data_IF_707692331053
#
_entry.id   IF_707692331053
#
_cell.length_a   1.000
_cell.length_b   1.000
_cell.length_c   1.000
_cell.angle_alpha   90.00
_cell.angle_beta   90.00
_cell.angle_gamma   90.00
#
_symmetry.space_group_name_H-M   'P 1'
#
loop_
_entity.id
_entity.type
_entity.pdbx_description
1 polymer ?
#
# COMPACT_ATOMS: atom_id res chain seq x y z
N UNK A 1 27.15 7.48 -19.80
CA UNK A 1 26.66 6.31 -19.64
C UNK A 1 28.19 5.34 -19.24
N UNK A 2 28.80 5.73 -20.28
CA UNK A 2 29.77 4.30 -20.42
C UNK A 2 30.65 4.43 -19.54
N UNK A 3 30.70 5.57 -18.15
CA UNK A 3 31.74 5.25 -17.24
C UNK A 3 30.76 4.58 -16.37
N UNK A 4 29.46 4.89 -16.15
CA UNK A 4 28.36 3.99 -15.14
C UNK A 4 28.33 2.54 -15.57
N UNK A 5 28.31 2.16 -16.65
CA UNK A 5 28.40 0.85 -16.99
C UNK A 5 29.98 0.09 -17.13
N UNK A 6 30.80 0.94 -16.52
CA UNK A 6 31.97 0.37 -16.49
C UNK A 6 32.95 0.09 -17.87
N UNK A 7 32.70 0.43 -18.92
CA UNK A 7 32.89 0.20 -20.18
C UNK A 7 34.17 1.30 -20.59
N UNK A 8 33.98 2.84 -19.93
CA UNK A 8 35.31 3.40 -20.13
C UNK A 8 36.44 2.76 -19.10
N UNK A 9 36.64 2.08 -18.45
CA UNK A 9 37.75 1.51 -17.56
C UNK A 9 37.51 1.76 -16.74
N UNK A 10 38.28 1.34 -15.41
CA UNK A 10 38.44 0.31 -14.26
C UNK A 10 39.31 1.63 -13.57
N UNK A 11 40.05 2.10 -13.54
CA UNK A 11 41.05 2.99 -12.97
C UNK A 11 40.51 3.86 -11.84
N UNK A 12 41.22 4.08 -10.80
CA UNK A 12 40.76 4.84 -9.65
C UNK A 12 39.58 5.81 -9.73
N UNK A 13 39.70 6.95 -10.25
CA UNK A 13 38.47 8.01 -10.61
C UNK A 13 37.41 7.11 -11.26
N UNK A 14 37.57 6.68 -12.23
CA UNK A 14 36.11 5.66 -12.56
C UNK A 14 35.15 4.89 -11.64
N UNK A 15 36.31 3.94 -10.76
CA UNK A 15 35.43 3.98 -9.52
C UNK A 15 34.68 4.47 -8.62
N UNK A 16 35.50 5.55 -8.34
CA UNK A 16 35.29 6.58 -7.34
C UNK A 16 33.94 7.16 -7.67
N UNK A 17 34.19 7.32 -8.71
CA UNK A 17 32.49 8.08 -9.79
C UNK A 17 31.21 7.05 -9.98
N UNK A 18 31.71 5.90 -10.06
CA UNK A 18 30.72 4.88 -10.62
C UNK A 18 29.57 4.65 -8.63
N UNK A 19 31.15 4.35 -7.51
CA UNK A 19 30.63 4.35 -5.90
C UNK A 19 29.88 5.51 -5.65
N UNK A 20 30.14 6.42 -6.05
CA UNK A 20 29.36 8.03 -5.46
C UNK A 20 28.17 8.34 -6.22
N UNK A 21 27.81 7.98 -7.79
CA UNK A 21 27.09 8.08 -8.57
C UNK A 21 26.18 7.30 -7.97
N UNK A 22 26.65 6.00 -7.31
CA UNK A 22 25.13 4.68 -7.16
C UNK A 22 24.75 5.34 -5.75
N UNK A 23 25.38 5.70 -4.65
CA UNK A 23 25.13 6.49 -3.29
C UNK A 23 24.01 7.65 -3.81
N UNK A 24 24.33 8.17 -4.64
CA UNK A 24 23.45 9.67 -4.76
C UNK A 24 22.24 8.89 -5.79
N UNK A 25 22.34 8.52 -6.45
CA UNK A 25 21.37 7.84 -7.50
C UNK A 25 19.85 7.37 -6.24
N UNK A 26 20.54 6.56 -5.67
CA UNK A 26 19.89 5.51 -4.73
C UNK A 26 18.85 7.06 -3.81
N UNK A 27 19.45 7.75 -3.23
CA UNK A 27 18.76 8.77 -2.76
C UNK A 27 17.90 9.56 -3.14
N UNK A 28 18.18 10.05 -4.20
CA UNK A 28 17.91 10.93 -5.43
C UNK A 28 16.41 10.12 -5.91
N UNK A 29 16.06 9.20 -6.09
CA UNK A 29 14.96 8.08 -6.19
C UNK A 29 13.99 8.37 -5.02
N UNK A 30 14.49 8.16 -3.84
CA UNK A 30 13.70 7.54 -2.80
C UNK A 30 12.96 9.14 -3.00
N UNK A 31 13.76 10.37 -2.86
CA UNK A 31 13.04 12.05 -2.58
C UNK A 31 12.01 11.73 -3.52
N UNK A 32 13.00 12.11 -4.72
CA UNK A 32 11.93 12.28 -6.31
C UNK A 32 10.84 11.70 -6.14
N UNK A 33 10.86 9.67 -6.44
CA UNK A 33 9.27 9.52 -6.69
C UNK A 33 8.77 8.93 -5.53
N UNK A 34 9.14 8.53 -4.53
CA UNK A 34 8.50 8.49 -3.41
C UNK A 34 8.06 9.32 -2.28
N UNK A 35 8.89 10.10 -2.33
CA UNK A 35 8.26 11.29 -1.33
C UNK A 35 7.88 12.28 -2.24
N UNK A 36 7.69 12.57 -3.54
CA UNK A 36 7.10 13.61 -4.49
C UNK A 36 6.60 12.92 -5.31
N UNK A 37 6.77 12.05 -6.33
CA UNK A 37 5.85 11.42 -7.50
C UNK A 37 4.65 11.17 -7.22
N UNK A 38 5.00 10.05 -6.21
CA UNK A 38 4.00 9.65 -5.35
C UNK A 38 2.55 10.45 -5.07
N UNK A 39 3.26 11.47 -4.63
CA UNK A 39 2.16 12.32 -4.14
C UNK A 39 1.41 13.77 -5.15
N UNK A 40 2.23 13.63 -6.20
CA UNK A 40 1.44 14.13 -7.62
C UNK A 40 0.97 13.18 -8.62
N UNK A 41 0.64 11.61 -8.47
CA UNK A 41 0.84 10.76 -9.31
C UNK A 41 -0.39 9.92 -8.63
N UNK A 42 -1.84 10.35 -8.66
CA UNK A 42 -2.78 9.90 -7.14
C UNK A 42 -3.89 9.40 -7.72
N UNK A 43 -3.96 8.95 -8.93
CA UNK A 43 -5.14 8.08 -9.25
C UNK A 43 -5.72 7.03 -8.81
N UNK A 44 -4.65 5.86 -8.25
CA UNK A 44 -5.05 5.22 -7.33
C UNK A 44 -4.32 4.71 -5.79
N UNK A 45 -4.54 5.61 -4.71
CA UNK A 45 -3.81 5.44 -3.88
C UNK A 45 -2.68 4.44 -3.10
N UNK A 46 -3.49 3.09 -3.00
CA UNK A 46 -2.96 1.55 -3.42
C UNK A 46 -1.42 1.37 -4.13
N UNK A 47 -1.19 1.74 -5.29
CA UNK A 47 -0.21 1.64 -5.67
C UNK A 47 0.63 2.34 -5.84
N UNK A 48 0.79 3.43 -4.87
CA UNK A 48 1.87 4.50 -4.45
C UNK A 48 2.14 4.51 -3.08
N UNK A 49 3.55 2.90 -2.93
CA UNK A 49 3.89 2.73 -2.45
C UNK A 49 5.34 2.21 -2.09
N UNK A 50 6.40 2.37 -1.48
CA UNK A 50 7.77 2.11 -1.12
C UNK A 50 7.73 0.64 -2.06
N UNK A 51 8.76 1.15 -3.00
CA UNK A 51 9.38 -0.07 -3.79
C UNK A 51 8.10 0.01 -5.58
N UNK A 52 6.99 0.39 -4.71
CA UNK A 52 5.66 -0.07 -6.04
C UNK A 52 6.39 1.19 -7.34
N UNK A 53 5.56 0.56 -8.61
CA UNK A 53 5.48 1.19 -9.58
C UNK A 53 4.11 1.39 -10.00
N UNK A 54 3.31 2.95 -9.57
CA UNK A 54 2.17 3.55 -9.75
C UNK A 54 1.46 3.19 -10.92
N UNK A 55 2.02 3.92 -12.34
CA UNK A 55 2.37 3.43 -13.49
C UNK A 55 1.72 2.01 -14.10
N UNK A 56 1.97 0.57 -13.18
CA UNK A 56 1.41 -0.70 -13.48
C UNK A 56 1.05 -1.18 -12.45
N UNK A 57 -0.26 -0.94 -11.72
CA UNK A 57 -0.89 -1.24 -10.44
C UNK A 57 -1.48 -2.95 -10.66
N UNK A 58 -1.27 -4.00 -11.33
CA UNK A 58 -1.85 -4.56 -11.00
C UNK A 58 -0.49 -5.65 -11.46
N UNK A 59 -0.71 -6.88 -10.90
CA UNK A 59 -0.11 -8.06 -11.33
C UNK A 59 -1.07 -9.12 -11.84
N UNK A 60 -0.64 -9.82 -12.65
CA UNK A 60 -0.93 -10.95 -12.90
C UNK A 60 -1.12 -12.55 -12.47
N UNK A 61 -1.74 -13.25 -12.53
CA UNK A 61 -1.18 -14.54 -11.60
C UNK A 61 -0.26 -15.07 -12.06
N UNK A 62 -0.35 -15.09 -13.05
CA UNK A 62 0.95 -15.89 -13.95
C UNK A 62 2.43 -15.10 -13.44
N UNK A 63 2.35 -13.97 -13.70
CA UNK A 63 3.45 -13.33 -13.18
C UNK A 63 3.96 -12.83 -11.36
N UNK A 64 3.25 -13.42 -10.77
CA UNK A 64 3.11 -13.89 -9.40
C UNK A 64 3.92 -15.07 -9.33
N UNK A 65 3.33 -16.19 -9.67
CA UNK A 65 3.79 -17.38 -9.91
C UNK A 65 5.29 -17.58 -9.94
N UNK A 66 5.33 -16.85 -11.33
CA UNK A 66 6.72 -16.58 -11.79
C UNK A 66 7.94 -15.52 -10.94
N UNK A 67 7.16 -14.70 -9.95
CA UNK A 67 7.97 -14.26 -8.82
C UNK A 67 7.84 -15.37 -7.74
N UNK A 68 7.23 -16.06 -7.42
CA UNK A 68 7.40 -16.79 -6.55
C UNK A 68 8.04 -18.24 -6.42
N UNK A 69 7.66 -18.81 -7.78
CA UNK A 69 9.14 -19.81 -8.03
C UNK A 69 10.49 -19.00 -8.48
N UNK A 70 10.65 -18.04 -8.77
CA UNK A 70 12.07 -17.64 -8.75
C UNK A 70 12.37 -17.48 -7.42
N UNK A 71 11.85 -16.36 -6.17
CA UNK A 71 11.74 -16.60 -4.85
C UNK A 71 12.48 -17.88 -4.04
N UNK A 72 11.86 -19.19 -4.67
CA UNK A 72 11.77 -20.44 -4.02
C UNK A 72 13.27 -20.76 -4.36
N UNK A 73 13.06 -20.63 -5.54
CA UNK A 73 15.03 -21.04 -6.31
C UNK A 73 16.20 -20.34 -5.73
N UNK A 74 16.34 -19.14 -5.71
CA UNK A 74 17.35 -18.25 -5.39
C UNK A 74 17.26 -17.66 -4.08
N UNK A 75 16.19 -17.38 -3.41
CA UNK A 75 16.39 -16.97 -2.28
C UNK A 75 15.26 -17.29 -1.10
N UNK A 76 15.22 -18.64 -0.90
CA UNK A 76 14.06 -18.84 -0.08
C UNK A 76 14.16 -17.99 1.33
N UNK A 77 15.17 -17.97 1.41
CA UNK A 77 15.32 -17.12 2.95
C UNK A 77 14.69 -15.57 2.70
N UNK A 78 14.34 -15.20 2.05
CA UNK A 78 14.18 -13.80 1.81
C UNK A 78 13.05 -13.26 2.63
N UNK A 79 12.85 -12.14 3.16
CA UNK A 79 11.78 -10.92 4.22
C UNK A 79 10.69 -10.95 3.10
N UNK A 80 9.53 -11.06 3.60
CA UNK A 80 8.34 -10.69 2.51
C UNK A 80 7.31 -9.84 3.56
N UNK A 81 7.12 -8.34 2.84
CA UNK A 81 6.70 -7.16 4.12
C UNK A 81 4.95 -7.11 3.35
N UNK A 82 4.03 -7.06 3.69
CA UNK A 82 3.10 -5.93 3.51
C UNK A 82 3.00 -4.39 4.47
N UNK A 83 3.08 -4.67 5.02
CA UNK A 83 3.61 -2.88 5.93
C UNK A 83 5.11 -3.09 7.00
N UNK A 84 4.94 -1.62 7.22
CA UNK A 84 6.17 -1.51 7.59
C UNK A 84 6.35 -0.09 8.45
N UNK A 85 7.43 0.48 9.31
CA UNK A 85 7.15 2.04 9.79
C UNK A 85 7.08 2.88 8.55
N UNK A 86 7.69 2.25 7.22
CA UNK A 86 7.56 3.39 6.14
C UNK A 86 6.98 3.34 5.06
N UNK A 87 5.94 2.35 5.07
CA UNK A 87 5.15 2.34 3.84
C UNK A 87 4.17 3.92 4.21
N UNK A 88 3.50 4.01 2.89
CA UNK A 88 2.69 5.32 2.54
C UNK A 88 1.41 4.71 3.47
N UNK A 89 1.12 3.77 3.52
CA UNK A 89 -0.17 3.02 3.97
C UNK A 89 -0.15 2.08 4.52
N UNK A 90 -0.87 1.33 4.97
CA UNK A 90 -1.25 -0.17 5.88
C UNK A 90 -1.55 -1.05 4.42
N UNK A 91 -1.22 -2.30 4.41
CA UNK A 91 -1.53 -3.15 3.82
C UNK A 91 -3.04 -3.10 3.71
N UNK A 92 -4.15 -2.86 4.98
CA UNK A 92 -5.47 -2.91 5.06
C UNK A 92 -5.92 -2.02 4.64
N UNK A 93 -5.77 -0.54 4.31
CA UNK A 93 -5.66 0.39 3.76
C UNK A 93 -6.05 0.28 2.36
N UNK A 94 -4.34 0.08 1.45
CA UNK A 94 -4.26 -0.32 0.39
C UNK A 94 -5.17 -1.69 0.14
N UNK A 95 -5.51 -2.75 0.26
CA UNK A 95 -6.43 -3.65 0.18
C UNK A 95 -7.79 -3.17 0.06
N UNK A 96 -7.94 -2.35 0.75
CA UNK A 96 -9.40 -1.33 0.89
C UNK A 96 -9.51 -0.92 -0.47
N UNK A 97 -8.56 0.17 -0.65
CA UNK A 97 -8.55 0.86 -1.75
C UNK A 97 -8.51 0.19 -3.44
N UNK A 98 -7.98 -0.72 -3.05
CA UNK A 98 -8.19 -1.72 -4.45
C UNK A 98 -9.06 -1.65 -5.01
N UNK A 99 -10.10 -1.96 -4.33
CA UNK A 99 -11.62 -2.34 -4.14
C UNK A 99 -12.21 -1.55 -5.07
N UNK A 100 -11.59 -0.40 -5.32
CA UNK A 100 -12.31 0.50 -6.35
C UNK A 100 -11.90 0.63 -7.49
N UNK A 101 -11.38 -0.54 -8.11
CA UNK A 101 -10.76 -0.67 -9.18
C UNK A 101 -11.98 -1.70 -9.95
N UNK A 102 -12.57 -2.15 -9.00
CA UNK A 102 -13.71 -2.91 -9.34
C UNK A 102 -15.25 -2.32 -9.32
N UNK A 103 -15.04 -1.83 -9.12
CA UNK A 103 -16.62 -0.78 -9.39
C UNK A 103 -16.64 1.15 -9.76
N UNK A 104 -15.34 1.15 -10.54
CA UNK A 104 -14.86 2.72 -10.75
C UNK A 104 -15.91 3.78 -11.56
N UNK A 105 -17.25 3.20 -11.59
CA UNK A 105 -18.08 3.95 -12.05
C UNK A 105 -18.88 4.21 -11.18
N UNK A 106 -19.36 3.26 -9.86
CA UNK A 106 -20.46 3.47 -8.60
C UNK A 106 -19.00 5.12 -7.90
N UNK A 107 -17.66 4.58 -8.11
CA UNK A 107 -16.78 5.30 -7.14
C UNK A 107 -16.91 6.69 -7.71
N UNK A 108 -16.82 6.91 -8.76
CA UNK A 108 -17.06 8.29 -10.11
C UNK A 108 -18.74 8.91 -9.60
N UNK A 109 -19.60 8.16 -9.33
CA UNK A 109 -20.99 8.51 -8.95
C UNK A 109 -20.96 9.15 -7.64
N UNK A 110 -20.56 8.41 -6.88
CA UNK A 110 -19.93 8.90 -5.05
C UNK A 110 -19.48 9.94 -5.09
N UNK A 111 -18.79 10.19 -5.79
CA UNK A 111 -17.65 11.48 -6.13
C UNK A 111 -18.21 12.51 -6.63
N UNK A 112 -19.32 12.53 -7.45
CA UNK A 112 -19.81 13.74 -8.22
C UNK A 112 -20.70 13.91 -7.10
N UNK A 113 -21.39 13.07 -6.02
CA UNK A 113 -22.04 13.09 -5.13
C UNK A 113 -21.27 14.30 -4.02
N UNK A 114 -20.72 14.00 -3.58
CA UNK A 114 -19.77 14.64 -2.41
C UNK A 114 -19.09 15.73 -2.77
N UNK A 115 -18.66 16.29 -4.08
CA UNK A 115 -18.32 16.93 -5.33
C UNK A 115 -19.35 18.07 -5.34
N UNK A 116 -20.52 17.90 -5.23
CA UNK A 116 -21.69 18.92 -5.08
C UNK A 116 -22.02 19.17 -4.02
N UNK A 117 -22.02 18.77 -3.19
CA UNK A 117 -22.39 18.78 -1.70
C UNK A 117 -20.99 20.05 -0.96
N UNK A 118 -20.22 19.58 -1.29
CA UNK A 118 -18.83 20.45 -0.87
C UNK A 118 -17.62 21.05 -1.20
N UNK A 119 -18.34 22.04 -1.95
CA UNK A 119 -17.16 22.31 -3.24
C UNK A 119 -16.71 23.71 -2.96
N UNK A 120 -17.30 24.76 -1.07
CA UNK A 120 -16.51 25.45 -0.69
C UNK A 120 -15.30 25.53 0.20
N UNK A 121 -14.16 25.95 -0.74
CA UNK A 121 -12.85 25.62 -0.06
C UNK A 121 -12.05 24.77 -0.76
N UNK A 122 -12.49 23.89 -1.32
CA UNK A 122 -11.58 22.49 -2.38
C UNK A 122 -9.80 23.28 -2.44
N UNK A 123 -8.81 22.97 -1.86
CA UNK A 123 -7.80 23.56 -2.55
C UNK A 123 -7.68 23.93 -4.13
N UNK A 124 -7.37 22.35 -4.39
CA UNK A 124 -7.23 21.84 -5.80
C UNK A 124 -7.70 20.77 -5.91
N UNK A 125 -8.21 19.73 -7.05
CA UNK A 125 -8.79 18.86 -7.59
C UNK A 125 -7.93 17.28 -7.20
N UNK A 126 -6.54 17.57 -7.15
CA UNK A 126 -5.44 16.37 -7.58
C UNK A 126 -6.02 16.20 -5.36
N UNK A 127 -5.03 17.14 -4.38
CA UNK A 127 -5.61 16.86 -3.16
C UNK A 127 -6.92 16.30 -2.53
N UNK A 128 -7.85 16.66 -3.29
CA UNK A 128 -9.36 16.34 -2.83
C UNK A 128 -9.78 14.61 -3.42
N UNK A 129 -8.89 14.39 -4.87
CA UNK A 129 -9.12 12.67 -4.59
C UNK A 129 -8.25 12.20 -4.27
N UNK A 130 -7.05 12.45 -3.67
CA UNK A 130 -6.94 12.08 -2.60
C UNK A 130 -6.85 11.84 -1.49
N UNK A 131 -7.09 12.79 -0.56
CA UNK A 131 -8.23 13.04 0.55
C UNK A 131 -9.79 11.64 0.29
N UNK A 132 -10.15 11.78 -0.87
CA UNK A 132 -11.39 11.01 -0.56
C UNK A 132 -10.95 9.59 -0.64
N UNK A 133 -10.21 8.93 -1.46
CA UNK A 133 -9.55 8.01 -1.16
C UNK A 133 -9.23 7.89 0.15
N UNK A 134 -8.29 8.55 0.71
CA UNK A 134 -8.14 8.43 2.48
C UNK A 134 -8.62 7.87 2.97
N UNK A 135 -9.75 8.53 3.22
CA UNK A 135 -10.97 8.68 4.26
C UNK A 135 -11.71 7.41 3.34
N UNK A 136 -11.96 6.71 2.21
CA UNK A 136 -12.51 5.51 2.17
C UNK A 136 -11.51 4.29 2.44
N UNK A 137 -9.96 4.47 2.42
CA UNK A 137 -9.10 3.36 2.71
C UNK A 137 -9.21 3.33 4.45
N UNK A 138 -9.44 4.37 4.96
CA UNK A 138 -9.61 4.29 6.94
C UNK A 138 -11.15 4.46 7.14
N UNK A 139 -12.25 4.30 6.40
CA UNK A 139 -13.17 4.19 6.81
C UNK A 139 -13.42 6.00 7.92
N UNK A 140 -14.26 5.36 8.65
CA UNK A 140 -14.61 6.30 10.19
C UNK A 140 -13.38 7.02 10.86
N UNK A 141 -12.82 8.10 10.38
CA UNK A 141 -11.48 8.67 11.22
C UNK A 141 -11.32 9.66 11.94
N UNK A 142 -10.44 9.92 12.61
CA UNK A 142 -10.36 10.88 13.24
C UNK A 142 -10.17 12.59 12.31
N UNK A 143 -10.68 13.13 12.20
CA UNK A 143 -10.29 14.73 11.52
C UNK A 143 -8.87 14.88 11.44
N UNK A 144 -8.44 14.87 12.61
CA UNK A 144 -7.01 15.47 13.02
C UNK A 144 -5.83 14.09 12.32
N UNK A 145 -6.23 12.94 11.98
CA UNK A 145 -5.51 12.27 11.44
C UNK A 145 -6.02 12.38 9.75
N UNK A 146 -6.57 12.57 9.33
CA UNK A 146 -7.12 12.89 7.49
C UNK A 146 -6.01 13.92 7.87
N UNK A 147 -6.52 15.29 8.35
CA UNK A 147 -5.65 16.47 8.12
C UNK A 147 -4.35 16.70 8.33
N UNK A 148 -3.45 15.60 8.42
CA UNK A 148 -2.38 15.96 9.60
C UNK A 148 -1.35 14.96 7.93
N UNK A 149 -2.58 13.96 7.97
CA UNK A 149 -2.08 13.16 6.64
C UNK A 149 -2.10 14.31 5.14
N UNK A 150 -2.85 14.84 4.97
CA UNK A 150 -3.11 15.46 3.57
C UNK A 150 -2.47 16.83 3.74
N UNK A 151 -1.92 17.44 4.86
CA UNK A 151 -0.95 18.36 5.34
C UNK A 151 0.54 17.93 4.35
N UNK A 152 0.86 16.44 5.00
CA UNK A 152 1.79 15.95 4.64
C UNK A 152 1.96 15.93 3.32
N UNK A 153 0.57 15.25 2.58
CA UNK A 153 0.29 14.81 1.38
C UNK A 153 0.91 16.26 0.10
N UNK A 154 0.33 17.50 0.55
CA UNK A 154 1.02 18.53 -0.15
C UNK A 154 1.78 19.19 -0.05
N UNK A 155 2.77 18.84 1.20
CA UNK A 155 3.95 18.97 1.10
C UNK A 155 5.05 18.53 0.75
N UNK A 156 4.35 17.19 0.54
CA UNK A 156 5.45 16.19 -0.84
C UNK A 156 5.41 16.35 -1.93
N UNK A 157 3.95 16.59 -2.01
CA UNK A 157 3.93 17.07 -3.42
C UNK A 157 4.58 18.56 -3.68
N UNK A 158 4.07 19.63 -2.89
CA UNK A 158 5.56 20.65 -3.46
C UNK A 158 4.88 21.63 -4.78
N UNK A 159 4.03 21.30 -4.74
CA UNK A 159 3.20 22.49 -5.90
C UNK A 159 2.30 23.84 -5.20
N UNK A 160 1.97 23.65 -4.19
CA UNK A 160 1.22 25.08 -3.57
C UNK A 160 1.87 25.11 -2.09
N UNK A 161 2.19 24.52 -1.59
CA UNK A 161 3.06 24.45 -0.23
C UNK A 161 4.47 23.25 0.06
N UNK A 162 5.05 23.62 0.25
CA UNK A 162 6.41 22.68 0.79
C UNK A 162 6.83 22.89 2.29
N UNK A 163 7.90 21.64 2.67
CA UNK A 163 8.67 21.74 3.68
C UNK A 163 9.48 23.34 3.99
N UNK A 164 9.73 23.91 3.43
CA UNK A 164 10.73 24.31 3.33
C UNK A 164 10.04 25.85 3.39
N UNK A 165 8.95 25.83 2.38
CA UNK A 165 8.19 27.45 1.39
C UNK A 165 6.79 26.72 1.91
N UNK A 166 6.39 27.02 3.29
CA UNK A 166 5.23 26.83 3.58
C UNK A 166 3.89 27.94 3.61
N UNK A 167 2.96 28.03 2.71
CA UNK A 167 1.78 28.72 2.52
C UNK A 167 0.62 28.71 3.70
N UNK A 168 0.59 29.43 4.62
CA UNK A 168 -0.32 29.13 5.96
C UNK A 168 -1.39 29.10 4.97
N UNK A 169 -1.85 30.37 4.18
CA UNK A 169 -3.47 30.52 3.26
C UNK A 169 -3.87 29.18 2.75
N UNK A 170 -2.96 28.39 2.19
CA UNK A 170 -2.83 27.24 1.24
C UNK A 170 -3.63 25.66 2.10
N UNK A 171 -2.96 25.86 3.49
CA UNK A 171 -2.68 24.73 4.60
C UNK A 171 -3.94 24.98 5.15
N UNK A 172 -4.33 26.45 5.47
CA UNK A 172 -5.85 26.26 6.34
C UNK A 172 -6.86 26.27 5.32
N UNK A 173 -6.70 26.09 3.90
CA UNK A 173 -7.84 25.72 2.88
C UNK A 173 -7.81 24.64 3.15
N UNK A 174 -6.76 23.75 3.04
CA UNK A 174 -6.77 22.31 3.17
C UNK A 174 -7.30 21.80 4.46
N UNK A 175 -7.14 22.64 5.68
CA UNK A 175 -7.63 22.20 6.46
C UNK A 175 -8.85 21.91 6.55
N UNK A 176 -9.78 23.35 6.32
CA UNK A 176 -11.20 23.57 6.32
C UNK A 176 -11.85 22.97 5.36
N UNK A 177 -11.21 22.21 4.04
CA UNK A 177 -12.04 21.27 2.84
C UNK A 177 -11.98 19.91 3.73
N UNK A 178 -11.17 19.72 4.57
CA UNK A 178 -11.27 18.09 5.07
C UNK A 178 -12.34 18.03 6.69
N UNK A 179 -12.27 19.18 6.80
CA UNK A 179 -13.24 19.08 7.74
C UNK A 179 -14.64 19.29 7.40
N UNK A 180 -14.78 20.39 6.50
CA UNK A 180 -15.87 20.10 6.01
C UNK A 180 -16.58 19.21 5.06
N UNK A 181 -15.27 18.74 4.42
CA UNK A 181 -15.77 17.96 3.29
C UNK A 181 -15.53 16.37 4.03
N UNK A 182 -14.08 15.62 3.63
CA UNK A 182 -13.84 14.04 3.90
C UNK A 182 -14.38 13.83 5.58
N UNK A 183 -14.22 14.59 6.21
CA UNK A 183 -14.54 14.17 7.77
C UNK A 183 -15.88 14.98 8.31
N UNK A 184 -16.88 15.71 7.31
CA UNK A 184 -17.73 16.48 7.58
C UNK A 184 -18.89 16.19 6.95
N UNK A 185 -20.58 16.33 6.72
CA UNK A 185 -21.44 15.53 6.37
C UNK A 185 -21.30 14.85 4.85
N UNK A 186 -20.18 15.19 4.19
CA UNK A 186 -20.20 14.52 2.65
C UNK A 186 -19.30 13.17 2.78
N UNK A 187 -18.19 13.40 3.54
CA UNK A 187 -17.69 12.14 4.07
C UNK A 187 -18.85 11.05 4.35
N UNK A 188 -19.95 10.93 4.65
CA UNK A 188 -20.52 9.19 5.02
C UNK A 188 -21.05 9.15 3.40
N UNK A 189 -21.13 9.41 2.52
CA UNK A 189 -21.54 8.94 1.00
C UNK A 189 -20.18 7.87 1.33
N UNK A 190 -19.56 8.31 1.60
CA UNK A 190 -17.68 7.59 1.70
C UNK A 190 -17.79 6.78 2.19
N UNK A 191 -18.05 6.56 3.53
CA UNK A 191 -18.65 5.90 4.56
C UNK A 191 -19.42 4.81 4.05
N UNK A 192 -20.68 5.09 3.76
CA UNK A 192 -21.93 4.39 3.37
C UNK A 192 -21.33 3.43 2.33
N UNK A 193 -20.53 4.43 1.00
CA UNK A 193 -20.39 3.31 0.04
C UNK A 193 -19.12 2.52 0.48
N UNK A 194 -17.99 2.31 1.11
CA UNK A 194 -17.32 1.97 2.05
C UNK A 194 -17.87 0.06 2.60
N UNK A 195 -18.39 0.96 3.21
CA UNK A 195 -19.46 -0.25 4.19
C UNK A 195 -20.51 -0.97 3.14
N UNK A 196 -20.68 -0.61 2.35
CA UNK A 196 -21.62 -1.52 1.20
C UNK A 196 -20.26 -2.42 0.17
N UNK A 197 -19.26 -2.14 0.52
CA UNK A 197 -17.94 -2.88 -0.14
C UNK A 197 -17.30 -3.83 1.43
N UNK A 198 -17.48 -4.15 2.29
CA UNK A 198 -16.86 -4.80 3.23
C UNK A 198 -16.80 -6.02 2.92
N UNK A 199 -17.53 -6.96 2.21
CA UNK A 199 -17.23 -8.35 1.83
C UNK A 199 -16.11 -8.31 1.02
N UNK A 200 -16.15 -7.15 0.23
CA UNK A 200 -14.92 -7.23 -0.95
C UNK A 200 -13.74 -6.57 -0.11
N UNK A 201 -13.33 -5.96 0.43
CA UNK A 201 -12.09 -5.41 1.66
C UNK A 201 -12.16 -6.49 2.12
N UNK A 202 -13.21 -6.97 3.22
CA UNK A 202 -12.60 -8.42 3.74
C UNK A 202 -11.93 -9.42 3.02
N UNK A 203 -12.74 -9.31 2.25
CA UNK A 203 -11.46 -10.38 1.27
C UNK A 203 -10.22 -10.26 0.60
N UNK A 204 -10.00 -8.77 0.02
CA UNK A 204 -8.57 -8.55 0.30
C UNK A 204 -7.82 -8.46 1.02
N UNK A 205 -7.90 -8.02 1.92
CA UNK A 205 -7.41 -8.10 3.83
C UNK A 205 -7.17 -9.48 3.70
N UNK A 206 -7.63 -10.71 3.79
CA UNK A 206 -7.66 -11.49 4.43
C UNK A 206 -6.61 -12.41 3.04
N UNK A 207 -6.97 -12.31 1.92
CA UNK A 207 -6.18 -12.94 0.77
C UNK A 207 -4.65 -12.63 0.62
N UNK A 208 -4.57 -11.15 0.89
CA UNK A 208 -2.96 -10.39 0.79
C UNK A 208 -2.50 -11.09 2.17
N UNK A 209 -2.79 -11.29 3.61
CA UNK A 209 -2.37 -12.19 4.45
C UNK A 209 -2.46 -12.83 4.23
N UNK A 210 -3.41 -14.30 3.88
CA UNK A 210 -2.88 -15.53 3.93
C UNK A 210 -2.09 -15.85 2.90
N UNK A 211 -1.83 -14.86 1.34
CA UNK A 211 -0.73 -14.99 0.38
C UNK A 211 0.50 -14.79 1.19
N UNK A 212 1.09 -13.76 1.46
CA UNK A 212 2.07 -13.18 2.58
C UNK A 212 2.17 -14.30 3.17
N UNK A 213 1.49 -14.67 4.42
CA UNK A 213 2.29 -15.74 5.18
C UNK A 213 2.76 -17.14 4.67
N UNK A 214 1.50 -17.41 3.44
CA UNK A 214 2.35 -18.56 2.80
C UNK A 214 2.71 -18.87 1.46
N UNK A 215 3.22 -17.87 0.89
CA UNK A 215 4.60 -17.90 -0.28
C UNK A 215 5.71 -17.51 -0.07
N UNK A 216 6.36 -18.12 -0.54
CA UNK A 216 7.80 -18.65 -0.87
C UNK A 216 8.84 -17.27 0.11
N UNK A 217 9.49 -17.38 1.65
CA UNK A 217 10.32 -16.34 1.75
C UNK A 217 9.82 -16.64 3.46
N UNK A 218 10.18 -15.66 3.89
CA UNK A 218 9.71 -15.35 5.79
C UNK A 218 9.29 -14.39 6.07
N UNK A 219 7.54 -14.83 6.52
CA UNK A 219 6.92 -13.31 6.38
C UNK A 219 7.18 -12.48 7.32
N UNK A 220 7.23 -11.34 7.20
CA UNK A 220 7.60 -9.74 8.57
C UNK A 220 5.90 -9.80 8.87
N UNK A 221 5.94 -9.59 10.23
CA UNK A 221 4.45 -9.45 10.64
C UNK A 221 4.69 -8.03 10.98
N UNK A 222 3.96 -6.77 10.59
CA UNK A 222 4.44 -5.63 11.42
C UNK A 222 3.72 -5.38 12.62
N UNK A 223 3.97 -4.58 13.91
CA UNK A 223 3.37 -4.42 14.69
C UNK A 223 1.83 -4.53 14.80
N UNK A 224 0.87 -4.77 15.61
CA UNK A 224 -0.20 -4.96 15.30
C UNK A 224 -1.05 -5.19 13.84
N UNK A 225 -0.25 -5.46 13.11
CA UNK A 225 -0.76 -6.23 11.59
C UNK A 225 -1.40 -7.56 11.29
N UNK A 226 -0.76 -8.41 12.16
CA UNK A 226 -1.62 -9.63 13.05
C UNK A 226 -3.35 -9.52 12.58
N UNK A 227 -3.77 -8.22 13.18
CA UNK A 227 -4.89 -7.93 13.03
C UNK A 227 -5.05 -6.84 11.86
N UNK A 228 -6.64 -6.42 12.02
CA UNK A 228 -6.56 -5.54 10.75
C UNK A 228 -6.04 -3.98 11.74
N UNK A 229 -5.57 -3.25 10.37
CA UNK A 229 -4.45 -2.17 11.13
C UNK A 229 -4.72 -1.59 9.78
N UNK A 230 -5.46 -0.11 10.24
CA UNK A 230 -5.53 1.07 9.47
C UNK A 230 -4.83 2.14 9.79
N UNK A 231 -3.36 2.44 8.99
CA UNK A 231 -2.55 3.53 9.36
C UNK A 231 -2.20 3.88 8.23
N UNK A 232 -1.89 5.56 8.16
CA UNK A 232 -1.69 6.18 7.32
C UNK A 232 0.32 6.24 7.35
N UNK A 233 1.07 7.26 6.63
CA UNK A 233 1.73 7.74 6.41
C UNK A 233 2.67 7.98 7.81
N UNK A 234 4.01 7.55 8.16
CA UNK A 234 4.45 8.35 9.38
C UNK A 234 4.29 9.42 9.86
N UNK A 235 3.73 10.20 10.58
CA UNK A 235 3.97 9.18 12.12
C UNK A 235 2.97 8.63 12.43
N UNK A 236 1.50 8.44 11.80
CA UNK A 236 0.60 7.75 11.78
C UNK A 236 0.58 6.34 12.12
N UNK A 237 1.59 5.63 11.28
CA UNK A 237 2.22 4.23 11.58
C UNK A 237 3.05 3.65 12.34
N UNK A 238 3.11 4.81 13.35
CA UNK A 238 4.28 4.70 14.75
C UNK A 238 3.53 4.72 15.83
N UNK A 239 2.15 4.89 16.08
CA UNK A 239 1.72 4.69 17.38
C UNK A 239 2.19 3.64 17.81
N UNK A 240 2.11 3.56 19.72
CA UNK A 240 2.74 2.52 20.20
C UNK A 240 1.65 1.32 20.23
N UNK A 241 2.16 -0.21 20.19
CA UNK A 241 1.68 -1.18 20.01
C UNK A 241 0.75 -1.43 21.14
N UNK A 242 -0.33 -1.77 20.84
CA UNK A 242 -1.55 -1.74 21.97
C UNK A 242 -2.23 -3.45 21.19
N UNK A 243 -2.22 -4.67 22.41
CA UNK A 243 -3.06 -5.53 22.39
C UNK A 243 -4.46 -5.53 21.46
N UNK A 244 -5.05 -5.92 20.57
CA UNK A 244 -6.49 -5.51 20.27
C UNK A 244 -7.42 -6.42 21.37
N UNK A 245 -8.35 -5.23 21.25
CA UNK A 245 -9.70 -5.40 22.87
C UNK A 245 -10.18 -6.99 21.96
N UNK A 246 -10.44 -6.97 20.98
CA UNK A 246 -11.40 -8.16 19.99
C UNK A 246 -10.61 -9.09 19.63
N UNK A 247 -10.61 -10.37 19.20
CA UNK A 247 -10.38 -11.26 18.23
C UNK A 247 -10.62 -10.70 16.54
N UNK A 248 -9.97 -10.78 15.56
CA UNK A 248 -10.64 -10.35 14.33
C UNK A 248 -10.52 -11.66 13.74
N UNK A 249 -10.61 -11.83 12.93
CA UNK A 249 -10.93 -12.70 11.36
C UNK A 249 -9.47 -12.84 10.86
N UNK A 250 -9.09 -11.83 11.08
CA UNK A 250 -7.12 -11.51 10.03
C UNK A 250 -6.63 -12.17 11.38
N UNK A 251 -6.49 -11.83 12.54
CA UNK A 251 -5.75 -12.33 13.65
C UNK A 251 -5.74 -14.02 14.26
N UNK A 252 -6.92 -14.67 13.44
CA UNK A 252 -7.32 -15.76 13.91
C UNK A 252 -6.29 -16.55 12.49
N UNK A 253 -6.33 -15.94 11.53
CA UNK A 253 -5.34 -16.41 10.24
C UNK A 253 -4.29 -16.18 10.10
N UNK A 254 -3.57 -15.18 10.60
CA UNK A 254 -2.42 -15.05 11.10
C UNK A 254 -1.64 -16.14 12.30
N UNK A 255 -2.28 -16.05 13.41
CA UNK A 255 -2.30 -16.94 14.03
C UNK A 255 -2.34 -18.57 13.64
N UNK A 256 -3.44 -18.83 12.68
CA UNK A 256 -3.33 -20.36 11.99
C UNK A 256 -2.14 -20.68 10.76
N UNK A 257 -1.74 -19.71 10.57
CA UNK A 257 -0.70 -19.61 9.33
C UNK A 257 0.46 -20.15 10.01
N UNK A 258 0.91 -18.84 10.82
CA UNK A 258 1.79 -18.86 11.36
C UNK A 258 2.46 -20.16 12.04
N UNK A 259 1.15 -20.79 12.95
CA UNK A 259 1.06 -21.83 13.95
C UNK A 259 1.28 -23.00 12.78
N UNK A 260 0.78 -23.30 11.76
CA UNK A 260 1.28 -23.84 10.65
C UNK A 260 2.70 -24.26 9.99
N UNK A 261 3.40 -22.85 10.09
CA UNK A 261 4.73 -22.56 9.80
C UNK A 261 5.41 -22.79 10.64
N UNK A 262 5.61 -22.69 12.23
CA UNK A 262 6.00 -23.72 13.03
C UNK A 262 5.69 -25.04 13.25
N UNK A 263 4.92 -25.51 12.54
CA UNK A 263 4.83 -27.25 12.95
C UNK A 263 5.27 -27.85 11.97
N UNK A 264 5.09 -26.92 10.79
CA UNK A 264 5.12 -27.34 9.18
C UNK A 264 7.22 -26.92 8.87
N UNK A 265 7.82 -26.70 9.26
CA UNK A 265 8.72 -25.47 8.73
C UNK A 265 9.39 -26.06 7.14
N UNK A 266 9.36 -27.58 7.19
CA UNK A 266 10.29 -28.25 5.62
C UNK A 266 9.09 -27.85 4.90
N UNK A 267 7.33 -27.26 4.92
CA UNK A 267 6.54 -27.29 3.56
C UNK A 267 7.08 -25.09 3.44
N UNK A 268 7.58 -24.40 3.86
CA UNK A 268 7.94 -22.98 4.00
C UNK A 268 9.20 -22.94 3.76
N UNK A 269 10.12 -23.40 4.14
CA UNK A 269 11.69 -23.17 4.33
C UNK A 269 12.36 -23.64 2.78
N UNK A 270 13.42 -23.56 2.72
CA UNK A 270 14.35 -23.83 1.73
C UNK A 270 14.55 -24.82 0.94
N UNK A 271 13.83 -26.09 1.03
CA UNK A 271 13.41 -27.20 0.75
C UNK A 271 12.08 -27.37 0.15
N UNK A 272 10.94 -26.32 0.63
CA UNK A 272 10.12 -26.20 -0.08
C UNK A 272 9.53 -26.26 -1.65
N UNK A 273 8.82 -26.74 -1.97
CA UNK A 273 7.70 -26.70 -3.41
C UNK A 273 7.38 -25.41 -3.00
N UNK A 274 7.00 -24.90 -4.45
CA UNK A 274 6.06 -24.04 -4.82
C UNK A 274 5.33 -24.55 -6.29
N UNK A 275 4.10 -24.84 -6.35
CA UNK A 275 3.53 -25.67 -7.86
C UNK A 275 2.17 -24.70 -7.80
N UNK A 276 2.17 -24.05 -8.69
CA UNK A 276 0.94 -23.30 -9.14
C UNK A 276 -0.52 -23.86 -9.40
N UNK A 277 -1.87 -23.67 -8.57
CA UNK A 277 -2.48 -24.30 -8.88
C UNK A 277 -3.67 -23.54 -9.70
N UNK A 278 -4.34 -24.40 -10.88
CA UNK A 278 -4.97 -23.49 -11.75
C UNK A 278 -6.86 -24.07 -11.35
N UNK A 279 -7.35 -22.98 -10.88
CA UNK A 279 -8.93 -23.11 -10.66
C UNK A 279 -9.99 -23.56 -11.65
N UNK A 280 -10.91 -24.24 -11.55
CA UNK A 280 -11.74 -24.64 -12.64
C UNK A 280 -13.11 -24.35 -12.46
N UNK A 281 -13.92 -23.71 -13.41
CA UNK A 281 -15.16 -23.73 -13.18
C UNK A 281 -15.24 -21.79 -13.56
N UNK A 282 -16.98 -21.50 -13.22
CA UNK A 282 -17.27 -19.91 -13.34
C UNK A 282 -16.33 -18.74 -12.74
N UNK A 283 -15.53 -18.90 -11.47
CA UNK A 283 -14.72 -18.44 -10.53
C UNK A 283 -13.92 -18.27 -10.86
N UNK A 284 -12.83 -18.93 -11.75
CA UNK A 284 -12.08 -19.27 -11.93
C UNK A 284 -10.92 -18.57 -11.82
N UNK A 285 -11.27 -17.29 -12.74
CA UNK A 285 -10.40 -16.00 -13.01
C UNK A 285 -10.02 -15.26 -11.57
N UNK A 286 -10.76 -15.38 -10.48
CA UNK A 286 -10.63 -14.70 -9.18
C UNK A 286 -9.86 -15.37 -7.93
N UNK A 287 -9.54 -16.55 -8.60
CA UNK A 287 -8.76 -17.50 -7.78
C UNK A 287 -7.36 -17.32 -8.11
N UNK A 288 -6.86 -17.17 -7.28
CA UNK A 288 -5.27 -17.15 -7.10
C UNK A 288 -4.51 -18.35 -6.06
N UNK A 289 -3.75 -19.92 -6.19
CA UNK A 289 -3.45 -20.77 -5.80
C UNK A 289 -2.60 -21.69 -5.54
N UNK A 290 -1.53 -21.95 -4.96
CA UNK A 290 -0.35 -22.49 -4.95
C UNK A 290 -0.45 -24.13 -3.56
N UNK A 291 0.62 -24.68 -4.03
CA UNK A 291 1.02 -26.03 -3.13
C UNK A 291 2.24 -25.76 -2.45
N UNK A 292 2.31 -25.97 -1.21
CA UNK A 292 3.58 -25.86 -0.98
C UNK A 292 5.11 -27.07 -0.29
N UNK A 293 3.88 -28.30 -0.43
CA UNK A 293 4.22 -29.59 0.28
C UNK A 293 4.74 -30.39 -0.97
N UNK A 294 4.23 -30.23 -2.31
CA UNK A 294 4.30 -31.05 -3.24
C UNK A 294 3.38 -31.96 -3.26
N UNK A 295 2.57 -32.17 -2.38
CA UNK A 295 1.33 -32.95 -2.49
C UNK A 295 -0.29 -32.10 -2.08
N UNK A 296 -0.80 -32.59 -3.16
CA UNK A 296 -2.57 -31.40 -2.94
C UNK A 296 -3.36 -32.55 -2.51
#
# INVERSE_FOLDING_TARGET
RDLLLGRAGDGPEHAEFRARFAQTSSALRAKSVEDTAFYRYVPLLSANEVGGNPGAPAVSPEDFHAYCARVQRDWPATGTALSTHDTKRSADVRAALSVLTQCPERWADVLAEVTREGTTGVPDPQPAWAAWQTVFGLGPADAERVQGALLKHVREAGLHTSWTEQNPAYEESVASFVAAGPCGPPGRHVADFRASLAPHVRANVLGAALVQLTMPGVPDVYQGTEGEYLALVDPDNREPFAPPEQASAKAALTTAALRLRGRRPEVFGDAATYVPLAAEGPGAAHCTAFVRSGEV
#
